data_IF_002288837473
#
_entry.id   IF_002288837473
#
_cell.length_a   1.000
_cell.length_b   1.000
_cell.length_c   1.000
_cell.angle_alpha   90.00
_cell.angle_beta   90.00
_cell.angle_gamma   90.00
#
_symmetry.space_group_name_H-M   'P 1'
#
loop_
_entity.id
_entity.type
_entity.pdbx_description
1 polymer ?
#
# COMPACT_ATOMS: atom_id res chain seq x y z
N UNK A 1 4.79 -8.47 3.39
CA UNK A 1 5.08 -9.19 4.60
C UNK A 1 3.97 -9.00 4.90
N UNK A 2 3.49 -10.04 5.37
CA UNK A 2 2.07 -10.07 6.13
C UNK A 2 2.19 -9.95 7.88
N UNK A 3 2.36 -8.68 7.88
CA UNK A 3 2.94 -8.07 9.36
C UNK A 3 1.55 -8.38 10.04
N UNK A 4 0.30 -8.19 9.61
CA UNK A 4 -0.77 -8.08 10.18
C UNK A 4 -0.80 -10.13 11.29
N UNK A 5 -0.35 -10.89 10.70
CA UNK A 5 0.55 -11.96 11.72
C UNK A 5 1.49 -11.32 12.25
N UNK A 6 2.55 -10.59 12.23
CA UNK A 6 3.48 -10.15 12.74
C UNK A 6 4.29 -11.73 13.28
N UNK A 7 4.90 -11.83 14.72
CA UNK A 7 5.35 -12.13 15.11
C UNK A 7 4.78 -13.88 14.89
N UNK A 8 3.53 -14.05 15.01
CA UNK A 8 2.88 -15.37 14.64
C UNK A 8 3.08 -15.63 13.89
N UNK A 9 3.81 -15.01 12.58
CA UNK A 9 4.03 -15.74 11.63
C UNK A 9 5.22 -16.63 11.54
N UNK A 10 6.10 -16.58 13.13
CA UNK A 10 7.25 -16.87 13.45
C UNK A 10 6.23 -18.92 13.72
N UNK A 11 5.60 -18.49 14.46
CA UNK A 11 4.86 -20.00 15.27
C UNK A 11 4.66 -21.23 14.25
N UNK A 12 4.21 -20.69 13.01
CA UNK A 12 4.13 -21.47 11.52
C UNK A 12 5.02 -22.84 11.68
N UNK A 13 6.00 -21.77 11.53
CA UNK A 13 7.09 -23.00 11.23
C UNK A 13 8.60 -22.27 12.12
N UNK A 14 9.10 -23.21 12.90
CA UNK A 14 10.29 -22.78 13.82
C UNK A 14 11.32 -22.04 12.92
N UNK A 15 11.60 -22.20 11.62
CA UNK A 15 12.62 -22.20 10.43
C UNK A 15 12.31 -20.59 10.19
N UNK A 16 11.21 -20.30 10.35
CA UNK A 16 10.82 -19.13 9.65
C UNK A 16 10.97 -18.08 10.89
N UNK A 17 10.82 -18.38 11.98
CA UNK A 17 11.42 -17.39 13.14
C UNK A 17 12.80 -17.40 13.14
N UNK A 18 13.88 -18.24 12.59
CA UNK A 18 15.10 -17.94 12.65
C UNK A 18 15.25 -17.06 11.41
N UNK A 19 14.64 -17.31 10.44
CA UNK A 19 15.30 -16.30 9.22
C UNK A 19 14.28 -15.03 9.35
N UNK A 20 13.69 -14.74 10.10
CA UNK A 20 12.88 -13.45 10.41
C UNK A 20 13.68 -13.02 10.75
N UNK A 21 14.26 -13.50 12.19
CA UNK A 21 14.86 -12.95 13.12
C UNK A 21 16.86 -12.66 12.32
N UNK A 22 16.78 -13.44 11.70
CA UNK A 22 18.64 -13.30 10.56
C UNK A 22 18.21 -12.28 10.19
N UNK A 23 17.35 -12.29 9.30
CA UNK A 23 17.12 -11.11 8.19
C UNK A 23 16.68 -9.39 9.04
N UNK A 24 16.64 -9.31 10.09
CA UNK A 24 15.88 -8.36 10.45
C UNK A 24 14.62 -7.94 10.14
N UNK A 25 13.69 -8.95 9.47
CA UNK A 25 12.61 -8.88 9.04
C UNK A 25 11.99 -9.71 9.79
N UNK A 26 10.80 -9.46 9.93
CA UNK A 26 9.64 -9.89 10.34
C UNK A 26 8.61 -9.85 9.04
N UNK A 27 8.54 -10.82 7.60
CA UNK A 27 7.37 -10.37 7.13
C UNK A 27 6.65 -11.56 8.26
N UNK A 28 5.95 -11.02 8.86
CA UNK A 28 5.13 -11.97 9.25
C UNK A 28 4.48 -12.52 8.46
N UNK A 29 4.32 -13.94 8.69
CA UNK A 29 3.43 -14.16 7.93
C UNK A 29 3.12 -15.17 9.19
N UNK A 30 2.36 -15.79 8.35
CA UNK A 30 1.43 -17.17 9.68
C UNK A 30 1.19 -18.28 8.85
N UNK A 31 0.96 -19.39 9.29
CA UNK A 31 0.26 -20.61 8.62
C UNK A 31 -0.76 -20.31 7.29
N UNK A 32 -1.11 -19.38 7.42
CA UNK A 32 -2.13 -19.20 6.18
C UNK A 32 -1.37 -18.46 5.15
N UNK A 33 -0.32 -17.63 5.60
CA UNK A 33 0.57 -16.69 4.28
C UNK A 33 1.93 -17.24 3.85
N UNK A 34 1.87 -18.43 3.80
CA UNK A 34 3.49 -19.02 3.40
C UNK A 34 4.02 -18.60 2.01
N UNK A 35 3.52 -18.32 1.13
CA UNK A 35 3.99 -17.04 0.05
C UNK A 35 4.84 -16.24 0.24
N UNK A 36 4.64 -15.84 1.75
CA UNK A 36 5.53 -14.30 2.62
C UNK A 36 6.49 -15.13 2.77
N UNK A 37 6.42 -16.55 3.50
CA UNK A 37 7.60 -16.72 4.01
C UNK A 37 8.91 -17.26 3.01
N UNK A 38 8.28 -18.05 1.76
CA UNK A 38 9.10 -17.88 0.69
C UNK A 38 9.93 -16.85 0.30
N UNK A 39 8.59 -15.70 0.14
CA UNK A 39 9.58 -14.84 -0.25
C UNK A 39 10.95 -14.18 0.42
N UNK A 40 10.70 -14.25 1.86
CA UNK A 40 12.01 -14.05 2.64
C UNK A 40 13.53 -15.15 2.82
N UNK A 41 12.98 -16.44 2.50
CA UNK A 41 14.08 -17.76 2.33
C UNK A 41 14.09 -17.14 0.79
N UNK A 42 13.84 -16.55 -0.07
CA UNK A 42 14.78 -16.05 -1.72
C UNK A 42 15.26 -15.36 -1.17
N UNK A 43 14.65 -14.44 -0.81
CA UNK A 43 15.84 -13.07 -0.52
C UNK A 43 16.94 -13.14 0.35
N UNK A 44 17.09 -14.17 1.07
CA UNK A 44 18.10 -14.51 1.95
C UNK A 44 19.15 -16.03 1.23
N UNK A 45 18.37 -15.96 -0.13
CA UNK A 45 19.69 -17.07 -0.82
C UNK A 45 19.56 -18.35 -0.51
N UNK A 46 18.24 -18.61 -0.09
CA UNK A 46 17.97 -19.93 0.65
C UNK A 46 17.09 -20.61 -0.41
N UNK A 47 16.92 -21.95 -0.64
CA UNK A 47 15.96 -22.56 -1.83
C UNK A 47 14.40 -22.28 -0.96
N UNK A 48 13.66 -22.07 -2.12
CA UNK A 48 12.37 -22.19 -1.90
C UNK A 48 11.78 -23.04 -1.20
N UNK A 49 11.35 -23.32 -0.31
CA UNK A 49 9.95 -24.30 -0.11
C UNK A 49 8.83 -23.69 -0.42
N UNK A 50 8.61 -24.47 -1.91
CA UNK A 50 7.42 -23.62 -2.15
C UNK A 50 6.11 -24.14 -1.79
N UNK A 51 5.67 -22.54 -1.05
CA UNK A 51 4.38 -22.84 -0.13
C UNK A 51 3.02 -22.53 -0.80
N UNK A 52 3.38 -22.68 -2.21
CA UNK A 52 2.00 -22.52 -3.20
C UNK A 52 1.69 -21.19 -3.66
N UNK A 53 2.32 -20.31 -3.18
CA UNK A 53 2.03 -18.50 -3.52
C UNK A 53 3.53 -18.11 -4.19
N UNK A 54 3.12 -17.90 -5.11
CA UNK A 54 3.76 -16.64 -5.80
C UNK A 54 5.34 -17.22 -6.03
N UNK A 55 6.03 -16.17 -6.73
CA UNK A 55 7.00 -15.94 -7.04
C UNK A 55 8.12 -15.21 -6.44
N UNK A 56 8.35 -15.79 -5.65
CA UNK A 56 10.09 -15.01 -4.35
C UNK A 56 10.55 -13.70 -5.47
N UNK A 57 11.05 -14.59 -6.71
CA UNK A 57 11.80 -13.15 -7.47
C UNK A 57 11.53 -11.94 -7.75
N UNK A 58 10.10 -11.65 -7.70
CA UNK A 58 9.64 -10.62 -7.82
C UNK A 58 9.42 -9.60 -6.64
N UNK A 59 9.86 -10.34 -5.42
CA UNK A 59 9.61 -9.29 -4.09
C UNK A 59 11.12 -8.61 -3.88
N UNK A 60 10.72 -7.53 -3.33
CA UNK A 60 11.77 -6.25 -2.74
C UNK A 60 12.25 -6.56 -1.76
N UNK A 61 13.63 -6.43 -1.41
CA UNK A 61 14.32 -6.78 -0.02
C UNK A 61 13.65 -5.06 0.88
N UNK A 62 14.22 -5.23 1.91
CA UNK A 62 13.77 -4.10 2.71
C UNK A 62 15.08 -2.83 3.19
N UNK A 63 15.93 -3.62 2.04
CA UNK A 63 17.04 -2.57 1.96
C UNK A 63 16.33 -1.08 0.84
N UNK A 64 15.55 -1.88 0.26
CA UNK A 64 15.20 -1.19 -1.00
C UNK A 64 14.08 0.39 -0.98
N UNK A 65 13.69 -0.11 0.39
CA UNK A 65 13.18 1.22 1.05
C UNK A 65 13.63 2.35 1.17
N UNK A 66 15.13 2.37 1.02
CA UNK A 66 16.63 3.35 1.19
C UNK A 66 16.07 3.81 -0.13
N UNK A 67 15.73 3.11 -1.10
CA UNK A 67 15.45 3.94 -2.68
C UNK A 67 14.63 4.67 -3.29
N UNK A 68 13.57 4.49 -2.00
CA UNK A 68 12.01 5.16 -2.17
C UNK A 68 12.00 6.35 -1.85
N UNK A 69 11.48 7.55 -2.38
CA UNK A 69 11.57 9.29 -2.40
C UNK A 69 10.46 9.44 -1.29
N UNK A 70 9.24 8.46 -1.16
CA UNK A 70 8.30 8.62 -0.21
C UNK A 70 7.75 7.12 0.12
N UNK A 71 7.44 6.94 1.19
CA UNK A 71 6.76 5.61 1.80
C UNK A 71 5.54 6.15 2.57
N UNK A 72 3.95 5.81 2.19
CA UNK A 72 3.09 5.67 2.44
C UNK A 72 2.71 4.52 3.48
N UNK A 73 2.45 4.68 4.23
CA UNK A 73 1.73 3.49 5.45
C UNK A 73 0.56 3.76 5.61
N UNK A 74 -0.07 3.22 5.04
CA UNK A 74 -1.70 3.22 5.14
C UNK A 74 -2.38 1.78 6.10
N UNK A 75 -2.58 2.57 7.16
CA UNK A 75 -3.42 1.67 8.34
C UNK A 75 -1.86 0.52 8.87
N UNK A 76 -0.46 1.03 8.95
CA UNK A 76 0.43 0.27 8.99
C UNK A 76 1.24 0.78 10.22
N UNK A 77 2.00 0.04 11.20
CA UNK A 77 2.61 0.32 12.14
C UNK A 77 3.81 -0.68 12.67
N UNK A 78 4.69 -0.43 11.71
CA UNK A 78 6.34 -1.15 11.85
C UNK A 78 6.93 -1.32 13.02
N UNK A 79 6.61 0.00 14.01
CA UNK A 79 7.03 0.20 15.08
C UNK A 79 6.68 -1.17 16.15
N UNK A 80 5.50 -1.01 15.89
CA UNK A 80 4.60 -1.92 16.95
C UNK A 80 4.11 -3.30 16.31
N UNK A 81 3.86 -3.58 15.16
CA UNK A 81 3.50 -4.44 14.70
C UNK A 81 4.13 -5.68 14.46
N UNK A 82 5.43 -5.44 14.43
CA UNK A 82 6.28 -6.16 13.49
C UNK A 82 7.06 -6.62 14.37
N UNK A 83 7.80 -8.16 14.81
CA UNK A 83 8.35 -8.32 15.80
C UNK A 83 9.92 -8.18 15.15
N UNK A 84 11.09 -8.35 16.29
CA UNK A 84 12.50 -8.57 15.66
C UNK A 84 12.29 -6.91 15.45
N UNK A 85 13.45 -6.55 14.71
CA UNK A 85 13.97 -4.97 14.21
C UNK A 85 13.68 -4.58 12.46
N UNK A 86 12.70 -4.78 12.31
CA UNK A 86 11.88 -3.95 11.27
C UNK A 86 12.00 -2.87 11.17
N UNK A 87 11.87 -2.18 11.99
CA UNK A 87 11.69 -0.48 12.28
C UNK A 87 13.49 -0.03 11.99
N UNK A 88 14.38 -0.52 11.86
CA UNK A 88 15.54 0.14 11.62
C UNK A 88 15.58 -0.23 10.40
N UNK A 89 15.14 -0.52 9.20
CA UNK A 89 15.26 -0.58 7.82
C UNK A 89 14.51 0.72 7.34
N UNK A 90 13.31 0.83 8.39
CA UNK A 90 12.53 2.51 7.92
C UNK A 90 13.22 3.49 8.66
N UNK A 91 13.74 3.30 9.64
CA UNK A 91 14.40 4.20 10.26
C UNK A 91 15.62 4.86 9.34
N UNK A 92 16.65 3.61 8.84
CA UNK A 92 17.53 3.99 7.48
C UNK A 92 17.25 4.81 6.39
N UNK A 93 16.15 4.69 6.35
CA UNK A 93 15.61 5.18 4.54
C UNK A 93 15.03 6.79 5.22
N UNK A 94 14.73 6.71 6.16
CA UNK A 94 14.63 8.38 6.75
C UNK A 94 15.73 9.07 6.92
N UNK A 95 16.57 8.45 7.81
CA UNK A 95 17.97 9.21 7.41
C UNK A 95 18.76 9.63 6.60
N UNK A 96 18.36 8.40 5.00
CA UNK A 96 18.64 8.53 3.76
C UNK A 96 17.63 9.44 3.41
N UNK A 97 16.65 10.23 4.00
CA UNK A 97 16.26 11.51 3.03
C UNK A 97 14.31 10.71 2.70
N UNK A 98 14.39 9.34 3.07
CA UNK A 98 12.81 8.89 2.47
C UNK A 98 11.96 9.71 3.46
N UNK A 99 10.86 10.38 2.54
CA UNK A 99 10.06 10.72 3.12
C UNK A 99 8.46 10.03 3.59
N UNK A 100 8.28 9.93 4.83
CA UNK A 100 7.03 8.96 5.15
C UNK A 100 5.26 10.04 5.29
N UNK A 101 4.66 9.35 4.91
CA UNK A 101 3.01 9.34 5.07
C UNK A 101 2.89 8.37 6.24
N UNK A 102 1.75 8.48 6.88
CA UNK A 102 1.28 8.03 7.41
C UNK A 102 -0.71 8.02 7.73
N UNK A 103 -1.19 7.62 7.01
CA UNK A 103 -2.67 7.88 6.62
C UNK A 103 -3.24 6.57 7.93
N UNK A 104 -3.85 6.97 9.17
CA UNK A 104 -4.16 6.10 10.16
C UNK A 104 -4.86 6.98 10.99
N UNK A 105 -5.97 6.38 11.71
CA UNK A 105 -6.85 7.45 12.47
C UNK A 105 -6.16 7.52 14.03
N UNK A 106 -5.16 6.91 14.19
CA UNK A 106 -4.13 7.36 15.29
C UNK A 106 -2.95 8.51 15.01
N UNK A 107 -2.23 8.70 15.14
CA UNK A 107 -0.96 9.38 15.39
C UNK A 107 -0.03 8.23 15.91
N UNK A 108 0.41 7.33 15.19
CA UNK A 108 1.09 6.05 15.76
C UNK A 108 2.65 5.88 16.08
N UNK A 109 3.13 4.95 16.62
CA UNK A 109 4.57 5.06 17.01
C UNK A 109 5.64 5.11 16.13
N UNK A 110 4.93 4.19 14.74
CA UNK A 110 5.86 4.42 13.78
C UNK A 110 5.71 5.99 12.95
N UNK A 111 4.43 6.58 12.75
CA UNK A 111 4.46 8.35 12.77
C UNK A 111 5.23 9.01 13.41
N UNK A 112 5.55 8.44 14.60
CA UNK A 112 6.76 9.48 15.28
C UNK A 112 8.47 9.40 15.45
N UNK A 113 8.35 7.91 14.77
CA UNK A 113 9.43 7.23 14.61
C UNK A 113 10.47 7.50 13.41
N UNK A 114 9.14 7.72 12.30
CA UNK A 114 9.95 8.05 10.74
C UNK A 114 9.65 9.66 10.55
N UNK A 115 9.36 10.36 11.35
CA UNK A 115 8.82 11.93 11.35
C UNK A 115 7.61 12.15 10.07
N UNK A 116 6.38 11.18 9.72
CA UNK A 116 6.19 10.98 9.15
C UNK A 116 4.90 12.32 9.07
N UNK A 117 4.39 12.48 8.39
CA UNK A 117 3.34 13.26 7.88
C UNK A 117 1.80 12.79 8.45
N UNK A 118 1.19 13.21 9.30
CA UNK A 118 0.08 12.11 9.24
C UNK A 118 -1.17 12.79 8.71
N UNK A 119 -1.83 12.19 8.07
CA UNK A 119 -3.37 12.38 7.43
C UNK A 119 -4.38 10.81 8.31
N UNK A 120 -5.20 12.07 9.27
CA UNK A 120 -6.13 11.27 10.16
C UNK A 120 -7.23 10.88 9.16
N UNK A 121 -7.60 9.73 8.90
CA UNK A 121 -8.91 8.99 8.33
C UNK A 121 -9.24 8.18 9.35
N UNK A 122 -10.85 8.78 9.23
CA UNK A 122 -12.17 8.10 10.24
C UNK A 122 -12.14 6.31 9.44
N UNK A 123 -11.86 5.66 10.42
CA UNK A 123 -12.30 3.86 10.43
C UNK A 123 -13.14 3.77 9.63
N UNK A 124 -12.85 2.49 8.63
CA UNK A 124 -14.11 2.10 7.70
C UNK A 124 -14.63 3.47 6.67
N UNK A 125 -13.67 4.04 6.32
CA UNK A 125 -13.85 5.32 5.37
C UNK A 125 -12.46 5.42 3.84
N UNK A 126 -11.84 4.48 4.09
CA UNK A 126 -10.59 4.35 3.49
C UNK A 126 -10.45 4.65 1.81
N UNK A 127 -12.06 4.01 1.30
CA UNK A 127 -12.19 3.62 0.06
C UNK A 127 -12.89 5.33 -0.35
N UNK A 128 -13.35 5.56 0.55
CA UNK A 128 -13.65 7.33 0.34
C UNK A 128 -12.36 8.17 0.07
N UNK A 129 -11.33 7.89 0.51
CA UNK A 129 -10.07 8.64 0.34
C UNK A 129 -9.40 7.87 -0.69
N UNK A 130 -9.90 6.77 -1.34
CA UNK A 130 -9.11 6.36 -2.34
C UNK A 130 -9.71 6.52 -3.59
N UNK A 131 -10.77 6.78 -3.05
CA UNK A 131 -11.68 7.49 -4.52
C UNK A 131 -11.41 9.06 -5.06
N UNK A 132 -11.26 9.42 -3.89
CA UNK A 132 -10.78 11.15 -4.00
C UNK A 132 -9.41 11.29 -4.38
N UNK A 133 -8.43 10.15 -4.24
CA UNK A 133 -7.31 10.29 -4.70
C UNK A 133 -7.04 9.84 -6.04
N UNK A 134 -8.10 8.75 -6.12
CA UNK A 134 -7.65 8.27 -8.15
C UNK A 134 -8.60 9.79 -8.53
N UNK A 135 -9.55 10.30 -8.11
CA UNK A 135 -10.22 11.50 -9.05
C UNK A 135 -9.05 12.43 -9.50
N UNK A 136 -8.68 12.97 -8.11
CA UNK A 136 -7.33 14.04 -8.65
C UNK A 136 -6.30 13.32 -9.19
N UNK A 137 -6.03 12.47 -9.49
CA UNK A 137 -5.04 11.25 -10.63
C UNK A 137 -5.61 11.60 -11.75
N UNK A 138 -6.98 11.04 -11.65
CA UNK A 138 -7.10 11.24 -13.28
C UNK A 138 -7.50 12.67 -13.87
N UNK A 139 -7.72 13.74 -13.00
CA UNK A 139 -7.87 14.79 -13.72
C UNK A 139 -6.45 15.30 -13.55
N UNK A 140 -5.23 14.63 -12.94
CA UNK A 140 -4.03 15.76 -13.03
C UNK A 140 -3.04 15.28 -14.51
N UNK A 141 -4.22 13.81 -15.22
CA UNK A 141 -3.40 12.85 -15.98
C UNK A 141 -4.23 13.87 -16.94
N UNK A 142 -5.23 14.48 -17.43
CA UNK A 142 -6.44 14.84 -18.07
C UNK A 142 -5.47 16.52 -18.43
N UNK A 143 -5.13 17.08 -17.48
CA UNK A 143 -4.23 17.98 -17.52
C UNK A 143 -2.79 18.82 -17.88
N UNK A 144 -1.80 17.26 -17.47
CA UNK A 144 -0.53 17.56 -17.86
C UNK A 144 -0.18 16.23 -19.10
N UNK A 145 -0.97 15.17 -18.92
CA UNK A 145 -0.57 13.87 -19.27
C UNK A 145 0.52 13.10 -18.68
N UNK A 146 0.18 11.75 -18.84
CA UNK A 146 1.17 10.89 -18.53
C UNK A 146 1.83 10.52 -17.02
N UNK A 147 0.91 11.31 -16.29
CA UNK A 147 0.33 10.69 -15.08
C UNK A 147 0.03 8.86 -14.39
N UNK A 148 -1.14 8.72 -15.34
CA UNK A 148 -1.45 7.38 -15.34
C UNK A 148 -0.92 6.65 -16.41
N UNK A 149 -0.22 5.17 -15.89
CA UNK A 149 0.16 4.44 -17.10
C UNK A 149 -0.81 3.33 -17.57
N UNK A 150 -1.69 4.05 -18.70
CA UNK A 150 -2.25 3.38 -18.95
C UNK A 150 -2.09 1.98 -19.84
N UNK A 151 -0.97 2.03 -20.24
CA UNK A 151 -0.60 0.61 -21.01
C UNK A 151 -0.74 -0.40 -19.82
N UNK A 152 -0.17 -0.49 -18.51
CA UNK A 152 0.20 -1.00 -17.37
C UNK A 152 -1.86 -0.93 -17.19
N UNK A 153 -2.76 -0.20 -17.26
CA UNK A 153 -3.94 0.17 -16.27
C UNK A 153 -4.35 -1.56 -17.66
N UNK A 154 -4.67 -0.84 -18.97
CA UNK A 154 -5.16 -2.20 -20.00
C UNK A 154 -4.49 -3.29 -19.54
N UNK A 155 -3.28 -3.44 -19.49
CA UNK A 155 -2.83 -5.10 -19.51
C UNK A 155 -3.07 -6.03 -18.38
N UNK A 156 -3.48 -4.89 -17.21
CA UNK A 156 -2.56 -5.85 -16.20
C UNK A 156 -4.07 -5.63 -15.09
N UNK A 157 -5.22 -5.21 -15.25
CA UNK A 157 -6.24 -4.37 -14.70
C UNK A 157 -7.81 -5.30 -15.52
N UNK A 158 -8.88 -4.81 -14.59
CA UNK A 158 -10.25 -5.92 -15.08
C UNK A 158 -11.01 -4.41 -14.46
N UNK A 159 -11.78 -4.20 -15.35
CA UNK A 159 -13.07 -3.11 -15.03
C UNK A 159 -12.43 -1.96 -14.65
N UNK A 160 -11.50 -1.17 -14.84
CA UNK A 160 -11.10 0.04 -14.43
C UNK A 160 -12.04 0.84 -15.57
N UNK A 161 -11.86 0.88 -16.73
CA UNK A 161 -12.83 1.27 -18.04
C UNK A 161 -12.99 0.77 -18.87
N UNK A 162 -13.50 1.28 -19.71
CA UNK A 162 -14.65 0.33 -20.68
C UNK A 162 -13.86 -0.26 -21.78
N UNK A 163 -12.04 0.15 -21.49
CA UNK A 163 -11.01 -0.69 -22.35
C UNK A 163 -10.64 -1.64 -21.60
N UNK A 164 -11.06 -2.26 -20.19
CA UNK A 164 -10.01 -2.64 -19.31
C UNK A 164 -11.34 -4.03 -18.71
N UNK A 165 -12.74 -3.73 -19.59
CA UNK A 165 -13.87 -4.23 -19.27
C UNK A 165 -13.25 -5.77 -20.12
N UNK A 166 -14.01 -6.68 -19.16
CA UNK A 166 -13.76 -8.14 -19.94
C UNK A 166 -15.13 -8.25 -20.86
N UNK A 167 -14.78 -9.22 -21.55
CA UNK A 167 -15.64 -10.05 -23.20
C UNK A 167 -16.94 -10.31 -22.19
N UNK A 168 -17.42 -10.92 -21.69
CA UNK A 168 -18.73 -11.88 -20.63
C UNK A 168 -19.25 -10.91 -19.74
N UNK A 169 -18.51 -9.61 -19.76
CA UNK A 169 -18.72 -8.84 -18.68
C UNK A 169 -20.58 -8.75 -18.87
N UNK A 170 -21.34 -8.53 -17.37
CA UNK A 170 -22.88 -8.95 -17.05
C UNK A 170 -23.23 -6.87 -17.40
N UNK A 171 -22.55 -6.66 -16.73
CA UNK A 171 -22.76 -4.71 -16.53
C UNK A 171 -22.07 -4.30 -17.00
N UNK A 172 -22.07 -2.89 -17.72
CA UNK A 172 -21.32 -1.73 -18.17
C UNK A 172 -20.37 -0.94 -17.77
N UNK A 173 -20.60 -1.45 -16.20
CA UNK A 173 -20.09 -0.17 -15.27
C UNK A 173 -18.77 -0.56 -14.77
N UNK A 174 -17.80 0.57 -14.82
CA UNK A 174 -16.61 0.61 -14.67
C UNK A 174 -16.06 1.32 -13.59
N UNK A 175 -14.96 1.47 -12.81
CA UNK A 175 -14.08 1.97 -11.45
C UNK A 175 -14.04 3.24 -11.76
N UNK A 176 -13.93 3.98 -13.10
CA UNK A 176 -13.45 5.32 -13.23
C UNK A 176 -14.59 6.50 -12.86
N UNK A 177 -15.58 5.50 -14.09
CA UNK A 177 -16.95 6.34 -14.98
C UNK A 177 -17.61 6.32 -13.43
N UNK A 178 -17.59 5.61 -12.50
CA UNK A 178 -18.24 5.91 -11.12
C UNK A 178 -17.28 6.58 -10.26
N UNK A 179 -15.84 6.73 -10.16
CA UNK A 179 -15.15 7.78 -9.47
C UNK A 179 -15.49 9.10 -10.05
N UNK A 180 -15.89 8.97 -11.54
CA UNK A 180 -16.25 10.23 -12.35
C UNK A 180 -18.03 10.73 -11.95
N UNK A 181 -18.54 10.02 -11.47
CA UNK A 181 -20.22 10.39 -11.02
C UNK A 181 -20.90 10.68 -12.29
N UNK A 182 -20.48 9.42 -13.43
CA UNK A 182 -21.26 8.95 -14.35
C UNK A 182 -22.02 8.19 -14.03
N UNK A 183 -22.36 7.23 -13.28
CA UNK A 183 -23.97 6.75 -12.92
C UNK A 183 -24.70 6.95 -11.66
N UNK A 184 -24.25 7.87 -11.23
CA UNK A 184 -25.03 8.50 -9.66
C UNK A 184 -24.95 10.07 -9.61
N UNK A 185 -24.21 10.71 -10.75
CA UNK A 185 -23.91 12.00 -10.78
C UNK A 185 -23.42 12.65 -9.53
N UNK A 186 -22.53 11.67 -8.77
CA UNK A 186 -21.73 12.15 -7.74
C UNK A 186 -20.15 11.91 -8.24
N UNK A 187 -19.18 13.35 -8.97
CA UNK A 187 -18.35 13.23 -8.93
C UNK A 187 -17.32 12.82 -7.64
N UNK A 188 -16.26 11.76 -7.63
CA UNK A 188 -15.97 11.27 -6.20
C UNK A 188 -14.77 12.18 -5.89
N UNK A 189 -14.71 13.50 -5.58
CA UNK A 189 -13.77 14.88 -5.50
C UNK A 189 -13.43 14.21 -4.21
N UNK A 190 -11.99 15.18 -3.92
CA UNK A 190 -11.59 15.65 -2.37
C UNK A 190 -12.70 16.19 -1.69
N UNK A 191 -13.70 17.12 -1.98
CA UNK A 191 -14.27 17.47 -1.15
C UNK A 191 -15.64 16.68 -0.99
N UNK A 192 -16.42 15.74 -2.11
CA UNK A 192 -17.14 14.33 -0.86
C UNK A 192 -16.32 13.96 -0.18
N UNK A 193 -15.25 13.67 -0.31
CA UNK A 193 -14.61 12.32 0.39
C UNK A 193 -14.64 13.39 1.95
N UNK A 194 -14.30 14.72 2.02
CA UNK A 194 -13.96 15.10 3.39
C UNK A 194 -15.14 14.57 4.05
N UNK A 195 -16.33 15.20 4.12
CA UNK A 195 -17.42 14.53 5.51
C UNK A 195 -17.25 13.77 5.65
N UNK A 196 -17.35 12.25 4.39
CA UNK A 196 -17.46 10.86 4.65
C UNK A 196 -16.20 11.01 5.66
N UNK A 197 -14.53 11.01 4.79
CA UNK A 197 -13.49 9.98 5.58
C UNK A 197 -12.55 11.21 7.11
N UNK A 198 -12.90 12.90 6.77
CA UNK A 198 -12.54 13.40 7.47
C UNK A 198 -11.30 14.03 7.35
N UNK A 199 -10.85 13.67 5.91
CA UNK A 199 -9.34 14.07 5.41
C UNK A 199 -9.91 15.29 4.80
N UNK A 200 -8.84 16.73 4.48
CA UNK A 200 -9.44 17.81 3.86
C UNK A 200 -8.81 17.59 2.82
N UNK A 201 -9.68 18.67 1.80
CA UNK A 201 -9.24 18.80 0.45
C UNK A 201 -7.74 18.56 -0.30
N UNK A 202 -7.14 19.70 0.75
CA UNK A 202 -5.78 19.84 0.05
C UNK A 202 -4.49 18.86 0.62
N UNK A 203 -5.20 18.03 1.49
CA UNK A 203 -4.50 16.99 1.79
C UNK A 203 -4.68 15.65 0.79
N UNK A 204 -5.82 15.80 0.31
CA UNK A 204 -6.34 14.73 -0.90
C UNK A 204 -5.46 14.91 -2.15
N UNK A 205 -5.08 16.20 -2.17
CA UNK A 205 -4.76 16.65 -3.63
C UNK A 205 -3.04 16.61 -3.04
N UNK A 206 -2.53 16.69 -2.19
CA UNK A 206 -0.89 16.85 -1.83
C UNK A 206 -0.74 15.14 -1.82
N UNK A 207 -1.85 14.34 -1.55
CA UNK A 207 -1.31 12.58 -1.63
C UNK A 207 -1.60 12.34 -3.36
N UNK A 208 -2.06 12.81 -4.11
CA UNK A 208 -2.52 12.37 -5.32
C UNK A 208 -0.91 12.99 -6.15
N UNK A 209 -0.48 14.29 -6.16
CA UNK A 209 0.32 14.92 -6.72
C UNK A 209 1.73 14.16 -5.73
N UNK A 210 1.72 13.66 -4.95
CA UNK A 210 2.88 12.59 -4.25
C UNK A 210 2.96 11.33 -5.13
N UNK A 211 1.89 10.20 -5.41
CA UNK A 211 2.12 9.17 -5.99
C UNK A 211 2.16 9.69 -7.37
N UNK A 212 1.46 10.90 -8.15
CA UNK A 212 1.80 10.74 -9.55
C UNK A 212 3.11 11.69 -9.81
N UNK A 213 3.77 12.34 -8.56
CA UNK A 213 5.38 13.23 -9.12
C UNK A 213 6.38 11.78 -9.49
N UNK A 214 6.34 11.22 -8.81
CA UNK A 214 7.50 10.27 -8.37
C UNK A 214 7.02 8.68 -9.06
N UNK A 215 7.99 7.63 -9.75
CA UNK A 215 7.61 6.19 -9.69
C UNK A 215 8.74 5.86 -8.41
N UNK A 216 8.81 6.62 -7.58
CA UNK A 216 9.92 5.57 -6.75
C UNK A 216 8.75 5.92 -4.89
N UNK A 217 7.58 5.76 -5.50
CA UNK A 217 6.36 5.92 -4.19
C UNK A 217 6.25 4.56 -3.81
N UNK A 218 6.44 3.95 -2.67
CA UNK A 218 5.82 3.11 -1.95
C UNK A 218 5.01 3.15 -0.98
N UNK A 219 4.13 2.50 -1.37
CA UNK A 219 2.85 2.12 -0.60
C UNK A 219 2.47 0.77 0.13
N UNK A 220 2.44 1.01 1.54
CA UNK A 220 2.71 -0.10 2.50
C UNK A 220 0.98 0.13 3.41
N UNK A 221 0.35 -0.94 3.00
CA UNK A 221 -0.69 -1.56 3.50
C UNK A 221 -0.70 -2.63 4.69
N UNK A 222 -1.78 -2.35 5.49
CA UNK A 222 -1.96 -3.52 6.21
C UNK A 222 -3.03 -4.27 6.62
N UNK A 223 -3.58 -5.50 7.16
CA UNK A 223 -4.74 -6.20 7.31
C UNK A 223 -5.97 -4.99 8.01
N UNK A 224 -5.62 -4.14 8.39
CA UNK A 224 -6.72 -3.09 9.40
C UNK A 224 -7.54 -2.49 7.81
N UNK A 225 -6.72 -2.25 7.12
CA UNK A 225 -7.44 -1.55 5.79
C UNK A 225 -8.39 -2.40 5.34
N UNK A 226 -8.09 -3.82 5.30
CA UNK A 226 -8.87 -4.67 4.51
C UNK A 226 -9.90 -5.52 5.18
N UNK A 227 -10.04 -5.07 6.88
CA UNK A 227 -11.15 -5.50 7.56
C UNK A 227 -12.09 -4.51 8.18
N UNK A 228 -12.09 -3.62 7.37
CA UNK A 228 -12.94 -2.66 7.69
C UNK A 228 -14.23 -2.37 6.97
#
# INVERSE_FOLDING_TARGET
>A
ISDEYGPTGFYCKANNTTLNVLSGYVRGWDTTSHGTYTLDVTKMGLPTTDCGTGDADTANDRFDLENAEYIIMWSSNPAWSAAGTPINYWMAARDKGTKFVSIDPLYNASAQMLDAEWVPVRTGTDMALMFAIAYEMLRLDEEKGGIIDWDFIHKYTVGFDSESMPEDKTIDENLKDYILGKYDGTPKTPEWAEPICGVKPEQVTELAQIMAKSNKVMILHNYGMARC
#
